data_IF_388848869433
#
_entry.id   IF_388848869433
#
_cell.length_a   1.000
_cell.length_b   1.000
_cell.length_c   1.000
_cell.angle_alpha   90.00
_cell.angle_beta   90.00
_cell.angle_gamma   90.00
#
_symmetry.space_group_name_H-M   'P 1'
#
loop_
_entity.id
_entity.type
_entity.pdbx_description
1 polymer ?
#
# COMPACT_ATOMS: atom_id res chain seq x y z
N UNK A 1 21.77 -22.11 -4.86
CA UNK A 1 20.84 -20.98 -5.71
C UNK A 1 20.01 -20.33 -5.26
N UNK A 2 18.93 -19.88 -3.92
CA UNK A 2 18.02 -19.62 -3.46
C UNK A 2 17.14 -18.79 -4.70
N UNK A 3 15.81 -19.16 -5.04
CA UNK A 3 15.09 -18.63 -5.95
C UNK A 3 13.82 -18.26 -5.01
N UNK A 4 13.25 -17.00 -5.74
CA UNK A 4 12.21 -16.00 -5.28
C UNK A 4 10.76 -17.29 -4.62
N UNK A 5 10.44 -18.62 -5.19
CA UNK A 5 10.23 -19.60 -4.64
C UNK A 5 10.16 -19.93 -2.71
N UNK A 6 11.73 -19.52 -2.63
CA UNK A 6 11.99 -20.02 -0.96
C UNK A 6 10.99 -18.57 -0.39
N UNK A 7 10.76 -17.61 -0.45
CA UNK A 7 10.25 -16.46 -0.13
C UNK A 7 8.44 -16.20 -0.06
N UNK A 8 7.94 -17.95 -0.23
CA UNK A 8 6.63 -17.94 -0.05
C UNK A 8 6.30 -17.86 1.71
N UNK A 9 5.19 -16.01 1.32
CA UNK A 9 4.66 -15.61 2.96
C UNK A 9 6.31 -15.12 3.16
N UNK A 10 6.74 -14.71 2.98
CA UNK A 10 7.82 -12.90 2.97
C UNK A 10 7.30 -11.77 2.06
N UNK A 11 6.54 -11.15 2.54
CA UNK A 11 6.18 -9.67 2.60
C UNK A 11 7.36 -8.82 2.57
N UNK A 12 7.75 -7.82 1.62
CA UNK A 12 8.91 -7.22 1.39
C UNK A 12 8.10 -5.28 1.21
N UNK A 13 8.73 -4.50 2.18
CA UNK A 13 8.18 -3.38 2.40
C UNK A 13 8.52 -2.73 1.57
N UNK A 14 7.98 -2.09 1.01
CA UNK A 14 8.08 -0.80 -0.15
C UNK A 14 7.49 0.69 -0.50
N UNK A 15 8.06 1.34 -1.17
CA UNK A 15 7.61 2.60 -1.36
C UNK A 15 8.04 3.96 -0.11
N UNK A 16 7.33 4.88 0.06
CA UNK A 16 7.29 5.97 0.89
C UNK A 16 7.49 5.38 2.17
N UNK A 17 8.71 5.84 2.78
CA UNK A 17 9.09 5.75 4.39
C UNK A 17 7.97 6.78 5.00
N UNK A 18 7.91 6.51 6.15
CA UNK A 18 6.29 7.00 6.93
C UNK A 18 5.12 7.20 6.51
N UNK A 19 4.58 6.75 4.97
CA UNK A 19 3.26 6.66 4.65
C UNK A 19 2.00 6.35 5.38
N UNK A 20 1.26 6.81 5.29
CA UNK A 20 -0.18 6.70 5.63
C UNK A 20 -0.84 5.63 4.78
N UNK A 21 -0.25 5.42 3.72
CA UNK A 21 -0.39 4.06 3.03
C UNK A 21 1.04 3.18 2.69
N UNK A 22 1.14 2.38 3.81
CA UNK A 22 1.64 1.21 3.52
C UNK A 22 1.52 0.56 2.86
N UNK A 23 2.71 -0.10 2.12
CA UNK A 23 2.83 -1.20 0.89
C UNK A 23 3.67 -2.39 1.29
N UNK A 24 3.73 -3.76 0.78
CA UNK A 24 4.08 -4.70 0.83
C UNK A 24 4.14 -5.98 -0.33
N UNK A 25 5.02 -6.10 -0.27
CA UNK A 25 5.30 -7.30 -2.35
C UNK A 25 5.32 -8.72 -1.44
N UNK A 26 4.66 -9.52 -1.90
CA UNK A 26 4.77 -11.00 -1.74
C UNK A 26 5.55 -11.36 -3.43
N UNK A 27 6.27 -11.60 -3.28
CA UNK A 27 7.29 -12.20 -4.44
C UNK A 27 6.38 -13.72 -5.63
N UNK A 28 6.28 -14.19 -4.06
CA UNK A 28 5.82 -15.76 -4.84
C UNK A 28 4.59 -16.10 -5.33
N UNK A 29 3.41 -14.60 -5.22
CA UNK A 29 2.55 -14.34 -5.98
C UNK A 29 2.43 -13.60 -6.93
N UNK A 30 3.21 -12.66 -6.68
CA UNK A 30 3.25 -11.60 -7.34
C UNK A 30 2.25 -10.13 -6.66
N UNK A 31 1.50 -10.66 -5.59
CA UNK A 31 0.77 -9.40 -4.69
C UNK A 31 1.42 -8.56 -4.05
N UNK A 32 0.41 -7.16 -4.16
CA UNK A 32 0.78 -5.80 -3.33
C UNK A 32 -0.45 -6.15 -2.15
N UNK A 33 0.24 -5.83 -0.88
CA UNK A 33 -0.11 -5.83 0.37
C UNK A 33 -0.25 -4.13 0.23
N UNK A 34 -1.44 -3.18 -0.08
CA UNK A 34 -1.65 -1.87 0.67
C UNK A 34 -2.76 -1.89 1.56
N UNK A 35 -1.45 -1.39 2.94
CA UNK A 35 -2.69 -1.20 3.78
C UNK A 35 -2.78 0.23 4.50
N UNK A 36 -4.25 0.88 4.89
CA UNK A 36 -4.35 1.97 5.40
C UNK A 36 -3.56 1.92 6.93
N UNK A 37 -3.19 3.09 7.13
CA UNK A 37 -2.10 3.63 8.15
C UNK A 37 -2.58 5.03 8.91
N UNK A 38 -3.52 5.38 8.77
CA UNK A 38 -4.05 6.83 9.15
C UNK A 38 -3.22 7.48 10.47
N UNK A 39 -2.85 8.72 10.91
CA UNK A 39 -2.26 9.45 11.75
C UNK A 39 -3.46 10.41 12.47
N UNK A 40 -4.19 9.20 13.09
CA UNK A 40 -5.84 9.31 13.73
C UNK A 40 -6.49 8.89 13.78
N UNK A 41 -7.71 9.10 13.32
CA UNK A 41 -8.86 8.44 13.00
C UNK A 41 -9.01 7.55 11.98
N UNK A 42 -9.27 6.26 11.62
CA UNK A 42 -9.30 5.23 10.80
C UNK A 42 -10.41 5.79 9.15
N UNK A 43 -9.94 6.75 8.94
CA UNK A 43 -11.10 7.58 7.82
C UNK A 43 -10.03 7.73 6.73
N UNK A 44 -11.11 8.33 5.73
CA UNK A 44 -10.65 8.79 4.23
C UNK A 44 -9.70 10.25 4.41
N UNK A 45 -9.08 10.46 5.55
CA UNK A 45 -8.28 11.95 5.24
C UNK A 45 -7.30 12.49 4.64
N UNK A 46 -7.46 13.70 4.07
CA UNK A 46 -6.35 14.08 2.69
C UNK A 46 -4.93 13.86 2.95
N UNK A 47 -4.55 13.35 4.37
CA UNK A 47 -3.69 12.73 4.43
C UNK A 47 -3.57 11.19 3.37
N UNK A 48 -4.01 10.58 4.22
CA UNK A 48 -3.84 9.12 3.65
C UNK A 48 -4.64 8.95 1.74
N UNK A 49 -5.49 9.59 1.85
CA UNK A 49 -5.98 10.15 0.11
C UNK A 49 -4.62 10.16 -0.77
N UNK A 50 -3.93 11.39 -0.18
CA UNK A 50 -2.61 11.82 -1.24
C UNK A 50 -1.63 11.01 -1.05
N UNK A 51 -1.72 9.71 -0.09
CA UNK A 51 -0.69 8.65 -0.25
C UNK A 51 -1.19 7.74 -1.12
N UNK A 52 -2.12 7.25 -0.61
CA UNK A 52 -2.85 6.19 -1.82
C UNK A 52 -2.91 6.90 -3.43
N UNK A 53 -3.19 8.03 -3.63
CA UNK A 53 -3.11 8.77 -4.88
C UNK A 53 -1.62 8.77 -5.38
N UNK A 54 -0.59 8.70 -4.91
CA UNK A 54 0.71 8.62 -5.20
C UNK A 54 1.27 7.46 -5.30
N UNK A 55 1.04 6.43 -4.57
CA UNK A 55 1.03 4.97 -4.67
C UNK A 55 0.29 4.28 -6.09
N UNK A 56 -0.92 4.47 -6.72
CA UNK A 56 -1.48 3.87 -7.31
C UNK A 56 -1.23 4.32 -8.94
N UNK A 57 -0.81 5.96 -8.63
CA UNK A 57 -0.46 6.94 -9.58
C UNK A 57 0.88 5.72 -10.38
N UNK A 58 1.80 5.80 -9.17
CA UNK A 58 3.11 5.38 -9.79
C UNK A 58 3.12 3.79 -10.51
N UNK A 59 1.95 2.79 -9.65
CA UNK A 59 1.42 1.70 -10.44
C UNK A 59 1.10 1.71 -11.72
N UNK A 60 0.60 2.46 -11.85
CA UNK A 60 -0.66 2.95 -13.22
C UNK A 60 0.93 3.00 -14.09
N UNK A 61 1.68 3.93 -14.24
CA UNK A 61 2.74 4.39 -15.12
C UNK A 61 3.70 3.70 -15.39
N UNK A 62 4.34 2.63 -14.43
CA UNK A 62 4.84 1.50 -14.46
C UNK A 62 3.98 0.80 -15.08
N UNK A 63 3.23 0.40 -15.53
CA UNK A 63 1.96 -0.53 -16.25
C UNK A 63 1.94 -1.86 -15.28
N UNK A 64 1.46 -1.64 -14.00
CA UNK A 64 1.40 -2.44 -13.42
C UNK A 64 2.82 -3.02 -12.39
N UNK A 65 3.94 -2.59 -12.45
CA UNK A 65 5.43 -3.11 -12.22
C UNK A 65 6.10 -1.89 -10.80
N UNK A 66 6.23 -2.71 -9.95
CA UNK A 66 6.88 -2.56 -8.13
C UNK A 66 8.02 -2.50 -8.68
N UNK A 67 8.76 -1.29 -8.20
CA UNK A 67 10.20 -1.18 -7.86
C UNK A 67 10.04 -1.98 -5.87
N UNK A 68 10.59 -3.14 -5.22
CA UNK A 68 11.03 -3.43 -4.18
C UNK A 68 12.20 -3.35 -3.76
N UNK A 69 13.38 -2.31 -4.33
CA UNK A 69 14.35 -2.83 -4.52
C UNK A 69 15.29 -4.19 -4.59
N UNK A 70 16.47 -4.12 -5.63
CA UNK A 70 17.54 -4.78 -6.28
C UNK A 70 17.33 -4.67 -7.27
N UNK A 71 16.75 -3.85 -8.45
CA UNK A 71 17.12 -3.21 -9.57
C UNK A 71 16.05 -3.38 -10.93
N UNK A 72 15.27 -4.66 -10.62
CA UNK A 72 14.50 -5.21 -11.63
C UNK A 72 12.90 -4.67 -11.37
N UNK A 73 12.55 -4.15 -11.76
CA UNK A 73 10.64 -4.08 -11.35
C UNK A 73 9.90 -5.17 -11.28
N UNK A 74 9.09 -5.64 -10.16
CA UNK A 74 8.26 -6.64 -10.11
C UNK A 74 7.12 -6.69 -10.88
N UNK A 75 6.61 -7.69 -11.80
CA UNK A 75 4.54 -7.37 -11.98
C UNK A 75 4.28 -7.76 -10.70
N UNK A 76 3.02 -6.92 -10.86
CA UNK A 76 2.19 -7.14 -9.43
C UNK A 76 1.04 -8.32 -10.44
N UNK A 77 0.53 -9.52 -9.87
CA UNK A 77 -0.57 -9.82 -10.35
C UNK A 77 -1.97 -9.55 -9.48
N UNK A 78 -1.79 -9.11 -8.59
CA UNK A 78 -2.69 -8.68 -7.74
C UNK A 78 -2.76 -7.67 -6.68
N UNK A 79 -3.68 -7.16 -6.53
CA UNK A 79 -3.73 -5.79 -5.49
C UNK A 79 -4.32 -6.04 -4.37
N UNK A 80 -4.15 -5.80 -2.94
CA UNK A 80 -4.98 -6.25 -2.11
C UNK A 80 -4.73 -5.10 -1.27
N UNK A 81 -5.98 -4.94 -0.77
CA UNK A 81 -6.07 -3.56 0.31
C UNK A 81 -6.63 -3.57 1.62
N UNK A 82 -5.89 -3.69 2.95
CA UNK A 82 -6.24 -3.59 4.23
C UNK A 82 -5.76 -2.68 4.83
N UNK A 83 -5.90 -2.63 6.46
CA UNK A 83 -6.01 -2.14 7.40
C UNK A 83 -4.87 -2.52 8.04
N UNK A 84 -3.87 -1.71 8.96
CA UNK A 84 -3.28 -1.50 10.15
C UNK A 84 -4.29 -1.05 11.26
N UNK A 85 -5.25 -0.22 11.15
CA UNK A 85 -5.83 -0.24 12.47
C UNK A 85 -6.31 -1.47 13.19
N UNK A 86 -6.39 -1.51 14.21
CA UNK A 86 -7.08 -3.42 14.47
C UNK A 86 -8.40 -3.40 14.89
N UNK A 87 -9.52 -2.20 14.80
CA UNK A 87 -10.50 -2.00 15.27
C UNK A 87 -11.45 -2.27 14.09
N UNK A 88 -10.94 -1.42 13.02
CA UNK A 88 -11.48 -1.38 11.65
C UNK A 88 -10.99 -1.01 10.49
N UNK A 89 -11.38 -1.65 9.81
CA UNK A 89 -11.01 -1.28 8.22
C UNK A 89 -10.66 0.18 7.90
N UNK A 90 -11.60 0.91 7.80
CA UNK A 90 -11.97 2.41 7.22
C UNK A 90 -13.63 2.77 7.68
N UNK A 91 -13.55 4.06 8.18
CA UNK A 91 -14.75 4.57 8.94
C UNK A 91 -15.41 5.48 7.84
N UNK A 92 -15.03 5.94 6.61
CA UNK A 92 -14.95 6.15 5.77
C UNK A 92 -14.48 7.56 5.26
N UNK A 93 -15.08 8.73 4.95
CA UNK A 93 -14.89 10.10 4.81
C UNK A 93 -14.39 10.93 6.16
N UNK A 94 -13.75 11.62 6.06
CA UNK A 94 -13.36 12.69 7.01
C UNK A 94 -14.75 13.72 7.33
N UNK A 95 -15.13 13.33 8.26
CA UNK A 95 -16.31 14.30 8.82
C UNK A 95 -15.63 15.30 10.01
N UNK A 96 -14.65 15.38 10.57
CA UNK A 96 -13.86 16.90 10.94
C UNK A 96 -14.19 17.71 9.71
N UNK A 97 -12.89 17.15 8.72
CA UNK A 97 -13.42 18.39 7.19
C UNK A 97 -14.33 18.80 6.74
N UNK A 98 -15.48 17.65 6.41
CA UNK A 98 -16.87 18.35 6.30
C UNK A 98 -17.41 19.18 7.17
N UNK A 99 -17.46 19.49 8.31
CA UNK A 99 -17.81 20.52 9.07
C UNK A 99 -17.41 21.58 8.89
N UNK A 100 -15.84 21.43 8.16
CA UNK A 100 -15.17 23.15 8.19
C UNK A 100 -15.37 23.59 7.38
N UNK A 101 -16.39 23.04 5.88
CA UNK A 101 -16.58 23.51 4.86
C UNK A 101 -17.98 24.07 4.43
#
# INVERSE_FOLDING_TARGET
MSNLRDAVGLCIPYGKANSQYETEFEPATGTIWGYFKPRGTACFSLGLLKDIRRHDSALATNGGKVDIGGGEMQTANYYVCGSRDPQAFNLGGDLALFVLL
#
